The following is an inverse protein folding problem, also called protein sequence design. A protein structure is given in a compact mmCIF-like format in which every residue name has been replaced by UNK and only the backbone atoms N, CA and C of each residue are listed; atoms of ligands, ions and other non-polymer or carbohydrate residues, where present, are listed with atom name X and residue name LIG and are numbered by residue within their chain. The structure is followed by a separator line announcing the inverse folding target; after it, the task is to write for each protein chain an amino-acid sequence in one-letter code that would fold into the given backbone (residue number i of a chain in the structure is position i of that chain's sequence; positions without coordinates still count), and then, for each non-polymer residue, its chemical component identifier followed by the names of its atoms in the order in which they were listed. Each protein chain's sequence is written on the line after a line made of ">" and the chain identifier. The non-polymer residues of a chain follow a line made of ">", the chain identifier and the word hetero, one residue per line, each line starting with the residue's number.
data_IF_434436415885
#
_entry.id   IF_434436415885
#
_cell.length_a   1.000
_cell.length_b   1.000
_cell.length_c   1.000
_cell.angle_alpha   90.00
_cell.angle_beta   90.00
_cell.angle_gamma   90.00
#
_symmetry.space_group_name_H-M   'P 1'
#
loop_
_entity.id
_entity.type
_entity.pdbx_description
1 polymer ?
#
# COMPACT_ATOMS: atom_id res chain seq x y z
N UNK A 1 11.68 5.08 -47.69
CA UNK A 1 12.03 4.51 -46.35
C UNK A 1 11.94 5.00 -45.03
N UNK A 2 10.95 5.80 -44.50
CA UNK A 2 11.01 6.85 -42.96
C UNK A 2 10.69 5.59 -42.07
N UNK A 3 10.95 4.68 -42.03
CA UNK A 3 10.52 3.92 -40.77
C UNK A 3 11.73 4.18 -39.68
N UNK A 4 12.67 4.59 -39.23
CA UNK A 4 13.59 4.96 -37.96
C UNK A 4 13.04 6.21 -37.82
N UNK A 5 12.47 7.22 -38.61
CA UNK A 5 11.96 8.47 -38.15
C UNK A 5 10.75 7.57 -37.01
N UNK A 6 10.14 7.63 -37.97
CA UNK A 6 8.76 7.10 -37.23
C UNK A 6 8.32 6.55 -35.96
N UNK A 7 8.92 5.60 -35.91
CA UNK A 7 9.28 4.37 -34.57
C UNK A 7 9.68 5.23 -33.40
N UNK A 8 10.80 6.28 -33.77
CA UNK A 8 11.44 7.36 -32.71
C UNK A 8 9.99 8.21 -32.31
N UNK A 9 9.68 8.24 -33.24
CA UNK A 9 8.78 9.58 -32.76
C UNK A 9 7.19 8.75 -31.60
N UNK A 10 6.90 7.86 -32.07
CA UNK A 10 6.00 6.97 -31.62
C UNK A 10 6.67 6.59 -30.23
N UNK A 11 7.30 6.27 -30.22
CA UNK A 11 8.52 6.13 -28.68
C UNK A 11 8.42 7.28 -27.74
N UNK A 12 8.44 8.08 -28.68
CA UNK A 12 8.89 9.59 -27.57
C UNK A 12 6.93 9.89 -27.16
N UNK A 13 6.16 9.81 -27.96
CA UNK A 13 4.53 10.17 -28.01
C UNK A 13 4.53 9.15 -26.69
N UNK A 14 4.16 7.88 -27.08
CA UNK A 14 4.80 6.96 -25.69
C UNK A 14 4.94 7.46 -24.35
N UNK A 15 6.35 7.67 -24.59
CA UNK A 15 6.99 8.47 -23.16
C UNK A 15 6.58 9.58 -22.97
N UNK A 16 5.81 10.46 -23.05
CA UNK A 16 5.19 11.57 -22.93
C UNK A 16 3.74 11.78 -22.58
N UNK A 17 2.97 10.69 -22.87
CA UNK A 17 1.88 10.22 -22.65
C UNK A 17 2.14 9.48 -21.33
N UNK A 18 3.02 8.80 -21.09
CA UNK A 18 2.87 7.87 -19.87
C UNK A 18 3.79 8.92 -18.78
N UNK A 19 4.45 9.81 -18.99
CA UNK A 19 5.00 11.18 -18.53
C UNK A 19 3.69 11.98 -17.84
N UNK A 20 3.03 12.23 -18.43
CA UNK A 20 1.68 12.96 -18.48
C UNK A 20 1.05 12.51 -17.60
N UNK A 21 0.78 10.97 -17.50
CA UNK A 21 -0.22 10.53 -16.58
C UNK A 21 0.63 10.36 -15.13
N UNK A 22 1.80 9.77 -15.00
CA UNK A 22 2.70 10.41 -13.85
C UNK A 22 2.47 11.53 -12.65
N UNK A 23 2.63 12.67 -13.62
CA UNK A 23 2.65 14.08 -13.15
C UNK A 23 1.08 14.14 -12.91
N UNK A 24 -0.17 13.88 -13.57
CA UNK A 24 -1.32 13.82 -13.22
C UNK A 24 -1.99 13.17 -12.17
N UNK A 25 -1.01 11.97 -11.41
CA UNK A 25 -1.46 11.04 -10.50
C UNK A 25 -0.46 11.48 -9.04
N UNK A 26 -1.10 11.55 -8.00
CA UNK A 26 0.06 11.96 -6.84
C UNK A 26 -0.45 10.59 -5.45
N UNK A 27 -0.04 10.84 -4.30
CA UNK A 27 0.08 9.80 -3.07
C UNK A 27 -1.17 9.95 -3.19
N UNK A 28 -3.07 10.57 -3.25
CA UNK A 28 -3.90 11.06 -2.54
C UNK A 28 -4.75 9.64 -3.06
N UNK A 29 -5.28 8.54 -2.20
CA UNK A 29 -6.39 7.44 -2.18
C UNK A 29 -6.84 7.19 -3.25
N UNK A 30 -7.59 8.01 -3.93
CA UNK A 30 -8.45 7.73 -5.34
C UNK A 30 -7.24 7.70 -6.23
N UNK A 31 -6.34 8.57 -6.66
CA UNK A 31 -5.42 8.64 -7.65
C UNK A 31 -4.23 7.16 -7.89
N UNK A 32 -4.01 6.94 -5.99
CA UNK A 32 -3.03 5.44 -5.82
C UNK A 32 -3.87 4.38 -6.57
N UNK A 33 -5.04 4.63 -5.91
CA UNK A 33 -6.06 3.29 -6.15
C UNK A 33 -6.59 3.32 -7.59
N UNK A 34 -6.70 4.23 -8.24
CA UNK A 34 -6.76 4.31 -9.84
C UNK A 34 -5.15 3.89 -10.32
N UNK A 35 -4.47 4.17 -10.08
CA UNK A 35 -2.95 3.54 -10.54
C UNK A 35 -3.12 2.38 -10.43
N UNK A 36 -2.99 1.84 -9.16
CA UNK A 36 -2.82 0.24 -8.86
C UNK A 36 -3.68 -1.02 -9.54
N UNK A 37 -5.35 0.04 -9.97
CA UNK A 37 -5.96 -0.86 -10.46
C UNK A 37 -6.22 -0.80 -11.97
N UNK A 38 -5.21 0.10 -12.46
CA UNK A 38 -4.77 0.41 -14.07
C UNK A 38 -3.54 -0.54 -14.55
N UNK A 39 -3.14 -0.81 -13.45
CA UNK A 39 -1.53 -1.80 -13.15
C UNK A 39 -1.93 -3.19 -13.21
N UNK A 40 -2.78 -3.27 -12.37
CA UNK A 40 -2.88 -4.67 -11.98
C UNK A 40 -3.90 -5.49 -12.31
N UNK A 41 -5.55 -4.64 -11.76
CA UNK A 41 -6.70 -5.10 -11.95
C UNK A 41 -7.29 -4.45 -12.82
N UNK A 42 -6.98 -4.14 -14.48
CA UNK A 42 -7.66 -3.32 -15.70
C UNK A 42 -9.34 -4.05 -15.78
N UNK A 43 -9.51 -4.98 -15.71
CA UNK A 43 -11.13 -5.34 -15.60
C UNK A 43 -11.82 -5.07 -14.78
N UNK A 44 -11.30 -5.33 -13.39
CA UNK A 44 -12.67 -5.91 -12.14
C UNK A 44 -12.32 -4.79 -11.40
N UNK A 45 -10.83 -3.87 -11.34
CA UNK A 45 -10.57 -3.28 -10.08
C UNK A 45 -11.26 -3.41 -9.27
N UNK A 46 -10.57 -3.92 -8.45
CA UNK A 46 -11.04 -4.92 -7.08
C UNK A 46 -9.50 -4.32 -6.41
N UNK A 47 -8.80 -3.64 -6.36
CA UNK A 47 -7.51 -3.28 -5.37
C UNK A 47 -8.23 -1.70 -4.85
N UNK A 48 -8.09 -1.97 -3.57
CA UNK A 48 -8.70 -0.81 -2.45
C UNK A 48 -7.72 -0.53 -1.56
N UNK A 49 -7.64 1.05 -1.03
CA UNK A 49 -6.99 1.31 -0.44
C UNK A 49 -7.88 2.29 1.01
N UNK A 50 -7.62 1.08 2.29
CA UNK A 50 -8.15 2.13 3.03
C UNK A 50 -7.20 2.02 4.49
N UNK A 51 -8.07 2.75 5.94
CA UNK A 51 -7.33 2.96 6.81
C UNK A 51 -6.82 1.73 7.60
N UNK A 52 -6.22 1.06 7.76
CA UNK A 52 -5.40 -0.19 8.85
C UNK A 52 -6.00 0.63 10.26
N UNK A 53 -6.70 -0.33 10.97
CA UNK A 53 -7.72 -0.59 11.71
C UNK A 53 -6.91 -0.53 13.07
N UNK A 54 -5.91 0.58 14.17
CA UNK A 54 -5.23 0.58 14.89
C UNK A 54 -5.50 -0.36 15.78
N UNK A 55 -5.21 -1.60 16.16
CA UNK A 55 -4.90 -2.44 17.34
C UNK A 55 -5.18 -1.53 18.71
N UNK A 56 -5.92 -1.46 19.22
CA UNK A 56 -6.11 -0.51 20.30
C UNK A 56 -5.37 -1.31 21.74
N UNK A 57 -4.43 -1.18 21.92
CA UNK A 57 -3.17 -1.94 23.36
C UNK A 57 -3.44 -1.09 24.28
N UNK A 58 -4.11 -2.22 25.09
CA UNK A 58 -4.03 -1.69 26.73
C UNK A 58 -2.30 -1.81 27.27
N UNK A 59 -1.75 -0.81 26.95
CA UNK A 59 -0.36 -1.01 28.13
C UNK A 59 -0.06 -1.49 29.27
N UNK A 60 0.16 -2.61 29.58
CA UNK A 60 -0.09 -2.51 31.23
C UNK A 60 1.50 -2.00 31.89
N UNK A 61 1.48 -1.05 32.46
CA UNK A 61 2.48 -0.75 32.61
C UNK A 61 2.89 -1.38 34.50
N UNK A 62 4.10 -1.96 35.31
CA UNK A 62 4.42 -2.93 36.62
C UNK A 62 4.42 -1.32 36.69
N UNK A 63 3.21 -1.19 37.76
CA UNK A 63 3.02 -0.04 39.01
C UNK A 63 4.06 -0.73 40.32
N UNK A 64 4.32 -0.02 41.09
CA UNK A 64 5.17 0.30 42.34
C UNK A 64 4.49 -0.44 43.64
N UNK A 65 2.72 0.18 43.27
CA UNK A 65 1.42 -0.06 43.99
C UNK A 65 1.35 -1.17 43.69
N UNK A 66 0.29 -1.72 45.39
CA UNK A 66 -0.11 -3.24 45.43
C UNK A 66 -1.73 -3.18 44.88
N UNK A 67 -1.90 -3.01 43.58
CA UNK A 67 -3.28 -2.83 42.92
C UNK A 67 -2.92 -4.18 41.84
N UNK A 68 -4.09 -5.22 42.29
CA UNK A 68 -3.79 -6.44 41.70
C UNK A 68 -5.10 -5.81 40.72
N UNK A 69 -4.48 -6.11 39.01
CA UNK A 69 -5.71 -5.88 38.02
C UNK A 69 -6.04 -7.23 37.29
N UNK A 70 -7.18 -7.36 37.43
CA UNK A 70 -7.96 -8.48 37.07
C UNK A 70 -7.94 -8.21 35.78
N UNK A 71 -7.37 -8.70 34.43
CA UNK A 71 -7.23 -8.96 33.50
C UNK A 71 -8.44 -10.40 32.90
N UNK A 72 -9.09 -10.40 31.97
CA UNK A 72 -10.22 -11.33 31.19
C UNK A 72 -8.89 -12.03 30.46
N UNK A 73 -9.16 -12.80 29.30
CA UNK A 73 -9.06 -13.73 28.48
C UNK A 73 -8.06 -12.38 27.69
N UNK A 74 -6.87 -12.10 27.72
CA UNK A 74 -5.90 -11.54 26.86
C UNK A 74 -4.79 -11.97 25.86
N UNK A 75 -4.43 -11.82 24.96
CA UNK A 75 -3.50 -12.22 24.44
C UNK A 75 -2.87 -11.36 24.40
N UNK A 76 -1.24 -11.99 24.86
CA UNK A 76 0.12 -11.01 25.31
C UNK A 76 0.75 -11.22 24.23
N UNK A 77 1.11 -9.84 23.33
CA UNK A 77 2.43 -9.65 22.60
C UNK A 77 2.98 -8.94 22.93
N UNK A 78 4.55 -9.18 22.65
CA UNK A 78 5.80 -8.73 22.60
C UNK A 78 5.75 -7.27 22.19
N UNK A 79 6.69 -6.41 22.75
CA UNK A 79 6.87 -5.04 21.99
C UNK A 79 7.48 -5.09 20.33
N UNK A 80 8.08 -6.31 19.90
CA UNK A 80 8.34 -6.54 18.70
C UNK A 80 7.11 -7.08 18.02
N UNK A 81 5.98 -7.46 18.58
CA UNK A 81 4.59 -7.28 17.57
C UNK A 81 4.13 -5.92 17.67
N UNK A 82 4.53 -4.72 18.40
CA UNK A 82 3.69 -3.49 18.38
C UNK A 82 3.99 -2.96 17.58
N UNK A 83 5.65 -2.90 16.78
CA UNK A 83 6.34 -2.41 15.91
C UNK A 83 5.60 -2.37 14.11
N UNK A 84 4.80 -3.51 14.12
CA UNK A 84 4.13 -3.60 13.09
C UNK A 84 2.80 -3.32 12.20
N UNK A 85 2.73 -2.33 13.95
CA UNK A 85 0.81 -1.98 14.17
C UNK A 85 0.98 -0.48 13.75
N UNK A 86 2.18 0.13 12.75
CA UNK A 86 2.34 1.58 12.35
C UNK A 86 2.07 1.68 11.18
N UNK A 87 1.28 1.42 10.60
CA UNK A 87 1.20 1.43 9.00
C UNK A 87 -0.22 2.58 8.90
N UNK A 88 -0.16 3.27 8.33
CA UNK A 88 -0.80 4.64 8.24
C UNK A 88 -2.19 4.39 7.34
N UNK A 89 -1.93 3.23 5.98
CA UNK A 89 -2.95 2.72 5.29
C UNK A 89 -2.62 1.32 4.88
N UNK A 90 -3.38 0.93 4.47
CA UNK A 90 -3.46 -1.00 3.53
C UNK A 90 -3.87 -0.66 2.56
N UNK A 91 -3.43 -1.29 1.70
CA UNK A 91 -4.00 -1.78 -0.28
C UNK A 91 -4.33 -2.83 0.34
N UNK A 92 -5.63 -3.21 -0.04
CA UNK A 92 -6.18 -4.58 -0.33
C UNK A 92 -6.38 -5.02 -1.57
N UNK A 93 -5.86 -6.32 -1.40
CA UNK A 93 -5.37 -7.01 -2.90
C UNK A 93 -6.14 -8.09 -3.53
N UNK A 94 -6.58 -8.57 -4.26
CA UNK A 94 -6.83 -10.03 -4.98
C UNK A 94 -6.00 -11.11 -4.12
N UNK A 95 -6.36 -12.02 -3.87
CA UNK A 95 -5.19 -12.85 -3.84
C UNK A 95 -4.75 -13.45 -5.04
N UNK A 96 -5.22 -13.52 -5.82
CA UNK A 96 -4.86 -14.19 -7.52
C UNK A 96 -4.09 -13.45 -8.20
N UNK A 97 -3.73 -11.83 -7.77
CA UNK A 97 -2.92 -10.96 -8.17
C UNK A 97 -1.55 -10.86 -7.79
N UNK A 98 -1.85 -10.86 -6.05
CA UNK A 98 -0.56 -10.54 -5.36
C UNK A 98 0.65 -11.31 -5.29
N UNK A 99 0.54 -12.13 -6.01
CA UNK A 99 1.43 -13.09 -5.37
C UNK A 99 2.72 -12.82 -6.37
N UNK A 100 2.58 -12.83 -7.61
CA UNK A 100 3.67 -12.73 -8.23
C UNK A 100 4.30 -11.24 -8.89
N UNK A 101 3.39 -10.38 -8.67
CA UNK A 101 3.18 -9.00 -8.66
C UNK A 101 4.10 -7.92 -7.56
N UNK A 102 3.86 -8.56 -6.29
CA UNK A 102 4.21 -7.77 -5.04
C UNK A 102 5.61 -6.62 -5.36
N UNK A 103 6.54 -7.72 -6.02
CA UNK A 103 7.32 -6.22 -5.85
C UNK A 103 7.25 -5.31 -6.97
N UNK A 104 6.47 -5.36 -7.98
CA UNK A 104 6.33 -3.96 -8.87
C UNK A 104 5.18 -2.85 -8.00
N UNK A 105 4.34 -4.01 -7.49
CA UNK A 105 2.84 -3.23 -6.19
C UNK A 105 3.91 -2.10 -5.52
N UNK A 106 4.97 -2.68 -5.07
CA UNK A 106 5.56 -2.14 -3.63
C UNK A 106 6.22 -1.03 -4.32
N UNK A 107 7.01 -0.92 -5.58
CA UNK A 107 7.65 0.03 -6.47
C UNK A 107 7.11 0.88 -6.83
N UNK A 108 5.66 0.73 -7.01
CA UNK A 108 4.47 2.02 -7.66
C UNK A 108 4.13 2.26 -6.41
N UNK A 109 3.82 1.74 -5.19
CA UNK A 109 3.27 2.48 -3.93
C UNK A 109 4.32 3.16 -3.53
N UNK A 110 5.86 2.94 -3.67
CA UNK A 110 6.75 3.84 -2.89
C UNK A 110 7.10 4.91 -4.05
N UNK A 111 6.76 5.11 -5.19
CA UNK A 111 6.99 6.14 -6.28
C UNK A 111 5.60 7.25 -6.16
N UNK A 112 4.69 6.82 -5.25
CA UNK A 112 3.60 7.78 -5.41
C UNK A 112 3.11 8.32 -3.85
N UNK A 113 3.55 7.03 -2.98
CA UNK A 113 3.28 7.90 -1.58
C UNK A 113 4.28 8.48 -1.43
N UNK A 114 3.35 9.22 -0.13
CA UNK A 114 4.25 10.58 0.79
C UNK A 114 5.43 10.17 1.50
N UNK A 115 6.26 10.70 1.44
CA UNK A 115 7.82 10.20 2.10
C UNK A 115 7.27 10.43 3.73
N UNK A 116 7.75 9.23 3.99
CA UNK A 116 7.61 8.49 5.80
C UNK A 116 6.10 8.04 5.89
N UNK A 117 5.23 7.75 5.00
CA UNK A 117 3.67 7.11 5.10
C UNK A 117 4.06 5.67 5.24
N UNK A 118 3.89 4.61 5.98
CA UNK A 118 4.01 3.21 6.10
C UNK A 118 2.76 2.53 5.48
N UNK A 119 3.33 1.47 5.15
CA UNK A 119 1.72 0.69 4.68
C UNK A 119 1.81 -1.10 4.38
N UNK A 120 0.81 -2.02 4.82
CA UNK A 120 0.89 -2.83 4.75
C UNK A 120 -0.11 -2.98 3.00
N UNK A 121 0.51 -4.23 2.51
CA UNK A 121 0.06 -5.39 1.28
C UNK A 121 -0.90 -6.31 1.83
N UNK A 122 -2.22 -6.22 2.13
CA UNK A 122 -3.10 -7.27 2.30
C UNK A 122 -3.58 -8.34 1.36
N UNK A 123 -3.80 -9.20 1.06
CA UNK A 123 -4.00 -10.33 0.28
C UNK A 123 -5.69 -10.86 0.72
N UNK A 124 -6.76 -10.59 0.12
CA UNK A 124 -7.62 -11.17 0.35
C UNK A 124 -7.76 -12.70 -0.43
N UNK A 125 -8.84 -13.43 0.19
CA UNK A 125 -9.14 -14.84 -0.46
C UNK A 125 -9.95 -14.56 -1.43
#
# INVERSE_FOLDING_TARGET
>A
MVQPLSTILDKFRANREANLYKLGHNGQVCYLQAILNDAFDTSLRRIRIGDTERMNWTFIYPDASDHPLWLETVQVASEAFTSDEGTDFAVVVPSEISQDLKPQMISLVNYYKLAGKRYSIISLP
#
